data_IF_335087323207
#
_entry.id   IF_335087323207
#
_cell.length_a   1.000
_cell.length_b   1.000
_cell.length_c   1.000
_cell.angle_alpha   90.00
_cell.angle_beta   90.00
_cell.angle_gamma   90.00
#
_symmetry.space_group_name_H-M   'P 1'
#
loop_
_entity.id
_entity.type
_entity.pdbx_description
1 polymer ?
#
# COMPACT_ATOMS: atom_id res chain seq x y z
N UNK A 1 24.80 21.19 -62.05
CA UNK A 1 24.17 22.15 -60.79
C UNK A 1 23.15 21.71 -60.76
N UNK A 2 22.03 21.50 -61.38
CA UNK A 2 20.46 20.93 -61.09
C UNK A 2 20.20 19.51 -60.43
N UNK A 3 21.05 18.82 -60.71
CA UNK A 3 20.86 17.29 -59.86
C UNK A 3 21.22 17.54 -58.80
N UNK A 4 22.35 18.13 -58.19
CA UNK A 4 22.73 18.47 -57.36
C UNK A 4 21.48 18.77 -56.09
N UNK A 5 21.17 19.96 -56.94
CA UNK A 5 20.10 20.30 -55.82
C UNK A 5 18.68 19.73 -55.48
N UNK A 6 18.78 18.54 -56.24
CA UNK A 6 17.34 17.93 -56.04
C UNK A 6 18.08 16.72 -54.98
N UNK A 7 18.98 16.33 -54.96
CA UNK A 7 19.25 15.39 -53.97
C UNK A 7 19.63 15.97 -52.30
N UNK A 8 19.75 17.44 -52.21
CA UNK A 8 20.16 18.27 -51.45
C UNK A 8 18.64 18.55 -50.82
N UNK A 9 17.42 18.71 -51.61
CA UNK A 9 16.10 18.93 -51.54
C UNK A 9 15.31 17.68 -50.64
N UNK A 10 16.01 16.55 -51.51
CA UNK A 10 15.01 15.28 -50.93
C UNK A 10 15.67 15.01 -49.39
N UNK A 11 17.10 14.99 -49.32
CA UNK A 11 17.39 14.65 -48.41
C UNK A 11 17.17 15.32 -46.72
N UNK A 12 16.93 16.50 -46.82
CA UNK A 12 16.26 17.43 -45.93
C UNK A 12 14.75 17.39 -45.92
N UNK A 13 13.83 16.80 -47.20
CA UNK A 13 12.42 16.35 -46.89
C UNK A 13 12.24 14.77 -46.09
N UNK A 14 13.29 14.16 -46.25
CA UNK A 14 13.11 12.75 -45.44
C UNK A 14 13.67 12.96 -44.33
N UNK A 15 14.62 13.94 -44.03
CA UNK A 15 15.16 14.08 -42.35
C UNK A 15 13.50 14.82 -41.70
N UNK A 16 13.10 15.97 -42.46
CA UNK A 16 11.65 16.52 -41.78
C UNK A 16 10.97 15.84 -41.26
N UNK A 17 10.65 14.64 -42.54
CA UNK A 17 9.23 13.63 -41.61
C UNK A 17 10.03 12.94 -40.45
N UNK A 18 11.35 12.80 -40.66
CA UNK A 18 11.77 11.51 -39.47
C UNK A 18 11.67 12.42 -37.97
N UNK A 19 12.00 13.78 -38.48
CA UNK A 19 11.93 14.62 -37.05
C UNK A 19 10.23 14.78 -36.47
N UNK A 20 9.09 14.20 -36.97
CA UNK A 20 7.39 14.58 -36.90
C UNK A 20 7.73 13.08 -36.23
N UNK A 21 8.31 12.13 -35.86
CA UNK A 21 7.81 10.53 -35.41
C UNK A 21 8.54 10.94 -33.66
N UNK A 22 9.38 12.14 -33.68
CA UNK A 22 9.85 11.89 -32.28
C UNK A 22 9.37 12.60 -31.83
N UNK A 23 8.20 13.97 -31.90
CA UNK A 23 7.32 14.62 -31.45
C UNK A 23 6.82 14.23 -30.07
N UNK A 24 6.17 14.70 -29.04
CA UNK A 24 5.28 14.63 -28.17
C UNK A 24 3.92 14.24 -28.99
N UNK A 25 3.22 12.93 -28.80
CA UNK A 25 2.21 12.42 -29.88
C UNK A 25 1.17 12.54 -29.11
N UNK A 26 -0.25 12.95 -29.20
CA UNK A 26 -1.56 12.31 -28.36
C UNK A 26 -1.74 11.28 -27.48
N UNK A 27 -1.18 10.16 -28.67
CA UNK A 27 -1.04 8.86 -27.72
C UNK A 27 0.15 8.65 -26.96
N UNK A 28 0.89 8.97 -26.83
CA UNK A 28 2.37 9.29 -26.51
C UNK A 28 1.36 9.95 -24.94
N UNK A 29 1.27 10.38 -25.24
CA UNK A 29 0.45 11.67 -23.84
C UNK A 29 -0.61 10.69 -22.94
N UNK A 30 -1.21 10.13 -23.89
CA UNK A 30 -2.76 9.03 -23.41
C UNK A 30 -2.37 8.09 -22.61
N UNK A 31 -1.07 7.29 -23.33
CA UNK A 31 -0.61 6.51 -22.55
C UNK A 31 -0.27 6.52 -20.87
N UNK A 32 0.89 7.77 -20.75
CA UNK A 32 1.18 8.18 -19.44
C UNK A 32 -0.06 9.12 -18.71
N UNK A 33 -1.04 9.22 -18.71
CA UNK A 33 -2.36 9.46 -18.34
C UNK A 33 -3.07 8.59 -17.90
N UNK A 34 -2.96 7.61 -18.94
CA UNK A 34 -3.74 6.35 -18.41
C UNK A 34 -2.67 5.33 -17.01
N UNK A 35 -1.23 5.27 -17.46
CA UNK A 35 -0.44 5.19 -16.27
C UNK A 35 -0.72 5.65 -15.23
N UNK A 36 -0.85 6.57 -15.19
CA UNK A 36 -0.87 7.66 -13.81
C UNK A 36 -2.27 7.43 -12.93
N UNK A 37 -3.65 7.66 -13.76
CA UNK A 37 -4.92 6.61 -13.47
C UNK A 37 -5.18 5.52 -12.58
N UNK A 38 -3.97 4.22 -13.40
CA UNK A 38 -4.48 3.27 -12.96
C UNK A 38 -3.54 3.24 -12.02
N UNK A 39 -1.96 4.18 -11.48
CA UNK A 39 -1.33 4.11 -10.33
C UNK A 39 -2.43 4.47 -9.11
N UNK A 40 -3.59 5.73 -9.54
CA UNK A 40 -3.91 6.43 -8.53
C UNK A 40 -4.85 5.61 -8.54
N UNK A 41 -5.68 4.23 -9.19
CA UNK A 41 -6.61 3.46 -8.54
C UNK A 41 -6.05 2.45 -8.23
N UNK A 42 -4.76 1.81 -8.09
CA UNK A 42 -4.22 0.33 -7.02
C UNK A 42 -4.02 1.31 -5.87
N UNK A 43 -2.94 2.81 -5.91
CA UNK A 43 -2.90 3.05 -4.59
C UNK A 43 -4.27 3.19 -3.90
N UNK A 44 -5.22 3.52 -4.20
CA UNK A 44 -6.41 3.62 -3.41
C UNK A 44 -7.08 2.46 -2.97
N UNK A 45 -6.92 1.10 -3.67
CA UNK A 45 -7.02 -0.17 -2.98
C UNK A 45 -5.73 -0.41 -2.16
N UNK A 46 -4.82 -0.40 -2.50
CA UNK A 46 -3.78 0.11 -1.37
C UNK A 46 -3.97 0.46 -0.03
N UNK A 47 -3.90 1.68 0.18
CA UNK A 47 -4.65 2.29 1.26
C UNK A 47 -5.80 2.29 2.32
N UNK A 48 -6.91 1.81 1.23
CA UNK A 48 -8.13 1.33 1.66
C UNK A 48 -7.78 -0.18 2.35
N UNK A 49 -6.84 -0.96 1.96
CA UNK A 49 -6.63 -2.08 2.49
C UNK A 49 -5.28 -1.96 3.95
N UNK A 50 -4.63 -1.45 3.58
CA UNK A 50 -3.92 -1.33 4.66
C UNK A 50 -4.28 -0.22 6.10
N UNK A 51 -5.59 0.54 5.32
CA UNK A 51 -6.24 1.72 6.82
C UNK A 51 -6.83 0.33 7.02
N UNK A 52 -8.02 -0.50 6.30
CA UNK A 52 -8.50 -1.86 7.18
C UNK A 52 -7.59 -2.26 7.96
N UNK A 53 -6.38 -3.12 7.80
CA UNK A 53 -5.82 -3.92 8.40
C UNK A 53 -4.97 -3.35 9.51
N UNK A 54 -4.73 -1.86 9.71
CA UNK A 54 -4.52 -0.78 10.54
C UNK A 54 -5.63 -0.78 11.81
N UNK A 55 -7.10 -0.45 11.62
CA UNK A 55 -8.45 -0.36 11.55
C UNK A 55 -8.52 -2.06 12.80
N UNK A 56 -8.25 -2.78 12.10
CA UNK A 56 -8.40 -4.52 12.64
C UNK A 56 -7.79 -4.69 13.80
N UNK A 57 -6.74 -4.16 13.98
CA UNK A 57 -5.62 -3.70 15.25
C UNK A 57 -6.16 -3.16 16.41
N UNK A 58 -6.88 -1.87 16.14
CA UNK A 58 -7.59 -1.06 17.25
C UNK A 58 -8.99 -1.81 17.56
N UNK A 59 -9.80 -2.74 16.60
CA UNK A 59 -11.59 -2.55 17.00
C UNK A 59 -11.69 -3.34 17.98
N UNK A 60 -11.62 -2.54 19.19
CA UNK A 60 -12.61 -3.63 20.53
C UNK A 60 -13.74 -4.39 19.54
N UNK A 61 -14.47 -6.15 19.72
CA UNK A 61 -15.58 -6.05 20.14
C UNK A 61 -15.75 -5.93 21.38
N UNK A 62 -17.06 -5.69 20.92
CA UNK A 62 -18.25 -5.67 22.63
C UNK A 62 -18.33 -6.39 23.63
N UNK A 63 -17.91 -7.42 23.48
CA UNK A 63 -17.87 -8.47 24.19
C UNK A 63 -16.40 -8.74 24.82
N UNK A 64 -15.35 -7.97 24.46
CA UNK A 64 -14.03 -8.10 24.76
C UNK A 64 -14.31 -6.89 25.76
N UNK A 65 -14.85 -5.69 25.61
CA UNK A 65 -15.03 -4.84 26.67
C UNK A 65 -15.40 -5.51 28.11
N UNK A 66 -17.14 -6.40 27.71
CA UNK A 66 -17.21 -6.92 29.03
C UNK A 66 -16.60 -7.62 29.72
N UNK A 67 -16.31 -8.67 28.76
CA UNK A 67 -15.26 -9.85 29.34
C UNK A 67 -13.69 -8.86 30.01
N UNK A 68 -13.08 -8.35 29.33
CA UNK A 68 -12.22 -7.25 30.07
C UNK A 68 -12.38 -6.67 31.38
N UNK A 69 -13.81 -6.38 31.22
CA UNK A 69 -14.40 -5.53 32.83
C UNK A 69 -14.76 -6.09 33.48
N UNK A 70 -15.23 -8.01 33.13
CA UNK A 70 -15.32 -8.86 34.63
C UNK A 70 -14.08 -9.32 34.92
N UNK A 71 -13.21 -9.71 34.21
CA UNK A 71 -12.33 -10.23 34.00
C UNK A 71 -11.25 -9.36 35.53
N UNK A 72 -10.82 -7.97 35.32
CA UNK A 72 -10.82 -7.02 35.77
C UNK A 72 -11.26 -6.58 37.27
N UNK A 73 -12.87 -6.94 37.34
CA UNK A 73 -13.93 -6.71 38.41
C UNK A 73 -13.26 -8.25 38.93
N UNK A 74 -13.54 -9.65 38.87
CA UNK A 74 -12.74 -10.57 39.60
C UNK A 74 -11.28 -10.43 40.03
N UNK A 75 -10.13 -10.00 39.20
CA UNK A 75 -8.92 -9.66 39.53
C UNK A 75 -8.77 -8.44 40.57
N UNK A 76 -9.84 -7.34 40.63
CA UNK A 76 -10.10 -6.31 41.53
C UNK A 76 -10.46 -7.12 42.74
N UNK A 77 -12.16 -7.63 42.87
CA UNK A 77 -12.48 -8.02 43.72
C UNK A 77 -11.95 -9.16 44.77
N UNK A 78 -10.92 -9.65 44.02
CA UNK A 78 -10.00 -10.93 44.34
C UNK A 78 -8.67 -10.36 45.18
N UNK A 79 -8.07 -8.95 44.91
CA UNK A 79 -6.46 -8.62 44.90
C UNK A 79 -6.62 -7.02 45.67
N UNK A 80 -8.00 -6.48 45.30
CA UNK A 80 -7.93 -4.84 46.00
C UNK A 80 -9.40 -4.39 46.38
N UNK A 81 -9.39 -4.21 47.54
CA UNK A 81 -10.22 -3.89 48.41
C UNK A 81 -10.60 -2.02 48.79
N UNK A 82 -9.86 -1.40 47.82
CA UNK A 82 -9.48 0.00 47.59
C UNK A 82 -10.52 0.46 46.87
N UNK A 83 -11.64 1.72 47.02
CA UNK A 83 -12.41 1.82 45.90
C UNK A 83 -11.66 2.76 45.01
N UNK A 84 -10.69 3.74 45.64
CA UNK A 84 -9.61 4.89 45.01
C UNK A 84 -9.01 4.61 43.44
N UNK A 85 -8.52 2.90 43.87
CA UNK A 85 -7.82 2.35 43.06
C UNK A 85 -8.72 2.14 42.25
N UNK A 86 -9.72 1.02 42.30
CA UNK A 86 -10.58 0.54 41.58
C UNK A 86 -11.18 1.58 40.48
N UNK A 87 -11.74 2.77 41.07
CA UNK A 87 -11.69 3.81 40.19
C UNK A 87 -10.42 4.11 39.30
N UNK A 88 -9.38 4.35 39.45
CA UNK A 88 -8.51 4.91 38.69
C UNK A 88 -7.93 3.71 36.91
N UNK A 89 -8.18 2.46 38.07
CA UNK A 89 -8.39 1.42 36.87
C UNK A 89 -9.27 1.60 36.00
N UNK A 90 -10.31 1.64 35.99
CA UNK A 90 -11.94 2.27 35.59
C UNK A 90 -11.56 3.12 34.25
N UNK A 91 -11.05 4.38 35.16
CA UNK A 91 -10.93 5.25 34.47
C UNK A 91 -9.53 5.22 33.24
N UNK A 92 -8.37 4.22 33.60
CA UNK A 92 -7.51 3.75 32.68
C UNK A 92 -7.82 2.77 31.40
N UNK A 93 -8.90 2.28 31.93
CA UNK A 93 -9.70 1.41 30.74
C UNK A 93 -10.85 2.26 29.69
N UNK A 94 -11.50 3.13 30.58
CA UNK A 94 -12.48 3.49 29.51
C UNK A 94 -11.25 4.75 28.84
N UNK A 95 -10.41 5.27 29.22
CA UNK A 95 -8.85 6.50 28.56
C UNK A 95 -8.53 5.50 27.86
N UNK A 96 -8.30 4.51 27.49
CA UNK A 96 -7.66 3.26 26.47
C UNK A 96 -8.97 3.22 25.50
N UNK A 97 -9.90 3.17 25.67
CA UNK A 97 -11.11 3.46 25.02
C UNK A 97 -11.24 4.59 23.75
N UNK A 98 -10.85 5.80 24.66
CA UNK A 98 -10.76 7.08 23.74
C UNK A 98 -9.85 7.25 23.13
N UNK A 99 -8.82 6.66 23.47
CA UNK A 99 -7.15 6.59 22.08
C UNK A 99 -7.66 6.25 21.15
N UNK A 100 -8.40 4.71 21.68
CA UNK A 100 -8.72 3.60 20.23
C UNK A 100 -9.64 4.81 19.87
N UNK A 101 -10.53 5.02 19.68
CA UNK A 101 -11.33 6.11 19.10
C UNK A 101 -10.73 6.94 18.41
N UNK A 102 -9.81 8.09 18.73
CA UNK A 102 -9.06 8.92 18.27
C UNK A 102 -7.91 8.26 17.20
N UNK A 103 -7.25 7.16 17.73
CA UNK A 103 -6.33 6.57 16.41
C UNK A 103 -7.34 6.21 15.40
N UNK A 104 -8.30 5.79 15.03
CA UNK A 104 -9.15 5.60 13.29
C UNK A 104 -9.11 7.00 13.22
N UNK A 105 -9.14 7.73 13.94
CA UNK A 105 -9.66 9.17 13.06
C UNK A 105 -8.26 9.38 12.50
N UNK A 106 -7.40 9.56 13.28
CA UNK A 106 -6.10 9.62 13.29
C UNK A 106 -5.48 8.94 11.93
N UNK A 107 -5.73 7.24 11.37
CA UNK A 107 -5.49 6.71 10.35
C UNK A 107 -6.37 7.20 9.26
N UNK A 108 -7.55 7.72 9.21
CA UNK A 108 -8.50 7.87 7.96
C UNK A 108 -8.16 9.43 7.52
N UNK A 109 -7.70 10.13 8.27
CA UNK A 109 -7.59 11.75 8.10
C UNK A 109 -5.76 11.22 7.71
N UNK A 110 -5.15 10.71 7.94
CA UNK A 110 -3.31 10.43 7.00
C UNK A 110 -3.68 9.61 5.94
N UNK A 111 -4.68 8.15 6.09
CA UNK A 111 -4.88 7.96 4.36
C UNK A 111 -5.30 9.14 3.15
N UNK A 112 -6.38 9.68 4.53
CA UNK A 112 -6.86 10.68 3.24
C UNK A 112 -6.60 12.07 2.67
N UNK A 113 -5.10 12.43 3.25
CA UNK A 113 -3.89 12.73 2.68
C UNK A 113 -2.92 12.56 1.73
N UNK A 114 -2.68 10.87 2.11
CA UNK A 114 -2.25 10.23 1.09
C UNK A 114 -2.74 10.03 -0.76
N UNK A 115 -4.10 9.65 -0.36
CA UNK A 115 -5.06 9.14 -1.38
C UNK A 115 -5.45 10.66 -2.25
N UNK A 116 -5.29 11.64 -1.87
CA UNK A 116 -5.07 12.96 -2.08
C UNK A 116 -3.59 13.43 -2.65
N UNK A 117 -2.52 13.05 -2.15
CA UNK A 117 -1.33 13.03 -2.90
C UNK A 117 -1.10 12.16 -4.41
N UNK A 118 -1.85 11.43 -4.39
CA UNK A 118 -1.69 10.28 -5.45
C UNK A 118 -2.82 10.80 -6.84
N UNK A 119 -4.28 11.13 -6.00
CA UNK A 119 -4.66 12.13 -6.74
C UNK A 119 -4.48 13.16 -7.82
N UNK A 120 -3.66 13.80 -7.28
CA UNK A 120 -2.92 15.44 -6.97
C UNK A 120 -2.02 14.82 -8.73
N UNK A 121 -0.93 13.69 -8.50
CA UNK A 121 -0.05 13.41 -9.60
C UNK A 121 -0.80 13.04 -10.58
N UNK A 122 -2.45 12.52 -10.43
CA UNK A 122 -2.73 11.72 -11.49
C UNK A 122 -3.28 13.06 -12.94
N UNK A 123 -3.77 14.15 -12.02
CA UNK A 123 -4.55 15.29 -12.46
C UNK A 123 -3.14 16.10 -12.94
N UNK A 124 -1.89 15.91 -13.08
CA UNK A 124 -1.02 16.61 -12.93
C UNK A 124 -1.09 16.46 -15.18
N UNK A 125 -1.59 15.24 -15.15
CA UNK A 125 -1.39 14.41 -16.66
C UNK A 125 -2.48 14.55 -17.35
N UNK A 126 -3.79 15.15 -16.56
CA UNK A 126 -5.28 14.87 -17.51
C UNK A 126 -5.65 15.58 -18.53
N UNK A 127 -4.79 17.32 -18.57
CA UNK A 127 -4.85 18.26 -19.45
C UNK A 127 -3.55 18.09 -20.74
N UNK A 128 -2.17 16.65 -20.46
CA UNK A 128 -1.79 16.79 -20.97
C UNK A 128 -1.72 16.16 -22.65
N UNK A 129 -2.85 15.12 -23.13
CA UNK A 129 -3.04 14.90 -24.49
C UNK A 129 -3.92 16.55 -24.96
N UNK A 130 -4.38 17.56 -24.15
CA UNK A 130 -4.83 18.40 -24.97
C UNK A 130 -3.67 19.62 -25.41
N UNK A 131 -2.66 19.59 -24.56
CA UNK A 131 -1.53 20.74 -24.89
C UNK A 131 0.07 20.65 -25.74
N UNK A 132 0.14 20.94 -27.00
CA UNK A 132 0.71 20.71 -27.87
C UNK A 132 2.58 21.22 -27.87
N UNK A 133 2.75 22.65 -26.79
CA UNK A 133 4.08 22.90 -27.00
C UNK A 133 5.03 22.93 -25.34
N UNK A 134 4.58 22.05 -24.46
CA UNK A 134 5.21 22.36 -23.40
C UNK A 134 5.47 20.82 -22.22
N UNK A 135 5.07 19.64 -22.90
CA UNK A 135 4.99 18.67 -21.84
C UNK A 135 5.62 17.99 -21.88
N UNK A 136 6.77 17.50 -22.27
CA UNK A 136 8.27 17.05 -22.06
C UNK A 136 8.57 17.42 -20.51
N UNK A 137 9.07 19.13 -20.55
CA UNK A 137 9.43 19.19 -19.15
C UNK A 137 8.45 19.01 -18.00
N UNK A 138 6.88 19.52 -18.18
CA UNK A 138 6.46 19.08 -17.67
C UNK A 138 5.81 17.83 -16.79
N UNK A 139 5.96 16.74 -17.94
CA UNK A 139 6.27 15.49 -17.78
C UNK A 139 7.42 14.96 -16.83
N UNK A 140 8.74 15.47 -16.89
CA UNK A 140 9.63 15.12 -16.81
C UNK A 140 10.19 15.79 -14.99
N UNK A 141 9.25 16.68 -14.83
CA UNK A 141 8.92 17.38 -13.68
C UNK A 141 8.43 16.21 -12.55
N UNK A 142 7.10 15.86 -12.96
CA UNK A 142 6.54 14.72 -12.17
C UNK A 142 7.24 13.28 -11.66
N UNK A 143 8.37 13.22 -12.74
CA UNK A 143 8.93 11.88 -12.31
C UNK A 143 9.40 12.13 -11.06
N UNK A 144 10.16 12.39 -10.13
CA UNK A 144 10.11 12.91 -8.99
C UNK A 144 9.06 12.19 -7.98
N UNK A 145 8.35 13.03 -8.32
CA UNK A 145 6.72 12.56 -7.20
C UNK A 145 6.63 11.01 -7.99
N UNK A 146 6.27 11.02 -8.78
CA UNK A 146 5.98 9.18 -9.17
C UNK A 146 6.60 8.17 -8.39
N UNK A 147 8.00 8.04 -8.41
CA UNK A 147 9.18 8.09 -7.91
C UNK A 147 8.66 7.68 -6.10
N UNK A 148 9.11 8.85 -5.48
CA UNK A 148 8.54 8.93 -4.42
C UNK A 148 7.48 8.50 -3.45
N UNK A 149 6.15 8.44 -4.52
CA UNK A 149 4.93 7.51 -3.95
C UNK A 149 5.05 6.21 -4.34
N UNK A 150 5.82 6.00 -5.57
CA UNK A 150 6.07 4.31 -5.84
C UNK A 150 6.94 3.46 -4.94
N UNK A 151 7.77 4.43 -3.98
CA UNK A 151 8.60 3.92 -3.14
C UNK A 151 8.37 3.93 -1.73
N UNK A 152 6.76 4.80 -1.08
CA UNK A 152 6.36 4.54 -0.41
C UNK A 152 5.45 3.83 0.23
N UNK A 153 5.10 2.68 -1.07
CA UNK A 153 4.09 1.36 -1.07
C UNK A 153 5.45 0.33 -0.96
N UNK A 154 6.24 0.33 -1.86
CA UNK A 154 7.43 -0.51 -1.47
C UNK A 154 7.66 -0.65 0.04
N UNK A 155 8.04 0.53 0.86
CA UNK A 155 8.32 0.59 2.39
C UNK A 155 7.24 -0.05 3.22
N UNK A 156 5.85 0.53 2.98
CA UNK A 156 5.06 0.41 3.90
C UNK A 156 4.62 -1.84 3.50
N UNK A 157 4.43 -2.19 2.12
CA UNK A 157 4.80 -3.40 2.19
C UNK A 157 5.90 -3.93 3.22
N UNK A 158 7.18 -3.42 3.24
CA UNK A 158 8.50 -4.22 3.99
C UNK A 158 7.96 -3.96 5.47
N UNK A 159 7.18 -2.84 5.56
CA UNK A 159 6.84 -2.59 7.28
C UNK A 159 5.94 -4.02 7.58
N UNK A 160 5.44 -3.77 6.71
CA UNK A 160 4.10 -5.04 7.66
C UNK A 160 4.90 -6.33 7.35
N UNK A 161 5.61 -6.82 6.12
CA UNK A 161 6.11 -8.04 6.57
C UNK A 161 6.86 -8.13 7.50
N UNK A 162 8.25 -7.40 7.86
CA UNK A 162 8.90 -6.88 8.77
C UNK A 162 8.22 -7.07 10.34
N UNK A 163 6.99 -6.50 9.98
CA UNK A 163 6.02 -6.22 11.61
C UNK A 163 5.18 -6.74 11.20
N UNK A 164 4.24 -7.72 11.18
CA UNK A 164 2.75 -7.72 10.77
C UNK A 164 1.89 -7.44 12.01
N UNK A 165 0.94 -6.87 11.24
CA UNK A 165 0.26 -6.40 12.23
C UNK A 165 -1.03 -7.23 13.08
N UNK A 166 -0.94 -7.35 14.68
CA UNK A 166 -1.64 -7.96 15.08
C UNK A 166 -2.67 -7.58 15.67
N UNK A 167 -4.22 -8.54 15.83
CA UNK A 167 -5.65 -8.47 16.18
C UNK A 167 -5.71 -8.19 17.28
N UNK A 168 -4.63 -7.34 18.29
CA UNK A 168 -4.68 -7.12 19.92
C UNK A 168 -6.20 -7.14 20.31
N UNK A 169 -7.03 -6.43 19.98
CA UNK A 169 -8.33 -6.75 20.35
C UNK A 169 -9.03 -8.15 20.65
N UNK A 170 -8.96 -9.10 19.26
CA UNK A 170 -8.99 -10.22 19.38
C UNK A 170 -8.30 -11.20 20.16
N UNK A 171 -6.98 -11.30 20.41
CA UNK A 171 -5.61 -11.42 21.21
C UNK A 171 -6.48 -11.32 22.57
N UNK A 172 -6.77 -10.02 23.34
CA UNK A 172 -6.89 -9.69 24.32
C UNK A 172 -8.57 -10.56 24.97
N UNK A 173 -9.33 -11.04 24.00
CA UNK A 173 -10.53 -11.60 24.05
C UNK A 173 -10.33 -13.16 24.51
N UNK A 174 -9.07 -13.63 23.61
CA UNK A 174 -8.92 -14.96 23.88
C UNK A 174 -7.77 -15.56 24.98
N UNK A 175 -7.58 -14.33 25.52
CA UNK A 175 -6.68 -14.38 26.87
C UNK A 175 -7.93 -14.54 27.97
N UNK A 176 -9.05 -13.55 27.99
CA UNK A 176 -9.91 -13.77 28.74
C UNK A 176 -10.70 -15.01 28.76
N UNK A 177 -11.03 -15.49 27.59
CA UNK A 177 -11.62 -16.25 27.11
C UNK A 177 -10.90 -17.98 27.72
N UNK A 178 -9.84 -18.01 27.92
CA UNK A 178 -8.88 -19.07 28.34
C UNK A 178 -8.84 -18.98 29.97
N UNK A 179 -9.02 -17.44 30.67
CA UNK A 179 -8.67 -17.71 31.98
C UNK A 179 -10.02 -17.86 32.51
N UNK A 180 -11.08 -17.51 31.72
CA UNK A 180 -12.90 -18.16 32.15
C UNK A 180 -12.79 -19.46 32.03
N UNK A 181 -11.91 -20.20 31.20
CA UNK A 181 -11.86 -21.58 30.97
C UNK A 181 -11.06 -22.56 32.08
N UNK A 182 -9.96 -22.06 32.60
CA UNK A 182 -9.48 -22.50 33.57
C UNK A 182 -10.33 -22.40 34.79
N UNK A 183 -10.88 -21.30 34.89
CA UNK A 183 -11.43 -20.96 36.23
C UNK A 183 -12.58 -21.96 36.32
N UNK A 184 -13.53 -22.99 35.03
CA UNK A 184 -13.88 -24.47 35.48
C UNK A 184 -13.88 -25.12 36.36
N UNK A 185 -14.81 -25.43 37.18
CA UNK A 185 -14.13 -26.73 38.56
C UNK A 185 -14.57 -28.26 37.32
N UNK A 186 -15.49 -28.23 36.45
CA UNK A 186 -15.93 -29.45 35.57
C UNK A 186 -14.50 -30.23 34.88
N UNK A 187 -13.90 -30.78 35.16
CA UNK A 187 -12.84 -31.49 34.12
C UNK A 187 -13.23 -31.50 32.40
N UNK A 188 -14.44 -31.90 32.24
CA UNK A 188 -14.57 -32.53 30.96
C UNK A 188 -15.10 -30.82 30.13
N UNK A 189 -15.86 -29.98 30.98
CA UNK A 189 -16.52 -28.61 30.10
C UNK A 189 -15.21 -27.76 30.03
N UNK A 190 -14.00 -27.52 31.16
CA UNK A 190 -12.61 -27.23 30.98
C UNK A 190 -12.10 -27.42 30.00
N UNK A 191 -11.83 -28.67 29.79
CA UNK A 191 -11.05 -29.21 28.60
C UNK A 191 -11.83 -28.68 27.27
N UNK A 192 -13.59 -28.91 27.05
CA UNK A 192 -13.73 -28.47 25.89
C UNK A 192 -13.50 -27.03 25.73
N UNK A 193 -14.11 -25.75 26.61
CA UNK A 193 -13.65 -24.70 26.43
C UNK A 193 -12.34 -24.37 25.86
N UNK A 194 -10.84 -24.94 26.84
CA UNK A 194 -9.62 -24.60 26.25
C UNK A 194 -9.78 -25.36 24.77
N UNK A 195 -10.17 -26.27 23.76
CA UNK A 195 -9.98 -26.68 22.99
C UNK A 195 -10.90 -26.10 22.31
N UNK A 196 -11.79 -25.17 22.26
CA UNK A 196 -12.21 -24.16 21.87
C UNK A 196 -11.80 -22.48 21.38
N UNK A 197 -11.06 -22.66 22.82
CA UNK A 197 -10.41 -21.36 22.59
C UNK A 197 -8.81 -21.22 22.17
N UNK A 198 -8.32 -22.99 21.85
CA UNK A 198 -7.12 -22.90 21.04
C UNK A 198 -7.96 -23.03 19.74
N UNK A 199 -8.90 -23.58 18.86
CA UNK A 199 -9.09 -23.29 17.70
C UNK A 199 -9.26 -21.97 17.46
N UNK A 200 -9.97 -21.18 18.27
CA UNK A 200 -10.45 -19.24 18.04
C UNK A 200 -8.99 -18.55 17.77
N UNK A 201 -8.08 -19.15 18.12
CA UNK A 201 -6.71 -18.77 18.77
C UNK A 201 -5.96 -19.00 16.97
N UNK A 202 -6.00 -20.56 16.41
CA UNK A 202 -5.52 -21.09 15.05
C UNK A 202 -6.36 -19.83 13.96
N UNK A 203 -7.48 -19.82 14.64
CA UNK A 203 -8.50 -19.32 13.13
C UNK A 203 -8.01 -18.00 13.12
N UNK A 204 -7.85 -17.05 14.00
CA UNK A 204 -7.25 -15.43 14.54
C UNK A 204 -5.48 -15.36 13.77
N UNK A 205 -5.16 -16.47 13.78
CA UNK A 205 -3.44 -16.52 13.68
C UNK A 205 -3.84 -16.51 11.96
N UNK A 206 -4.77 -17.14 11.23
CA UNK A 206 -5.11 -17.26 9.97
C UNK A 206 -5.29 -16.55 9.83
N UNK A 207 -6.40 -15.62 10.27
CA UNK A 207 -7.05 -14.04 9.34
C UNK A 207 -6.06 -12.94 9.80
N UNK A 208 -5.27 -12.95 10.85
CA UNK A 208 -4.34 -11.98 10.92
C UNK A 208 -3.35 -12.38 9.69
N UNK A 209 -3.07 -13.09 9.46
CA UNK A 209 -1.61 -13.78 8.38
C UNK A 209 -2.93 -13.05 6.62
N UNK A 210 -3.82 -13.66 7.13
CA UNK A 210 -4.44 -13.26 5.36
C UNK A 210 -4.71 -11.91 5.29
N UNK A 211 -4.73 -11.21 6.41
CA UNK A 211 -5.06 -9.78 6.17
C UNK A 211 -3.63 -8.91 5.96
N UNK A 212 -2.80 -8.90 6.75
CA UNK A 212 -1.22 -8.96 6.53
C UNK A 212 -1.05 -9.09 5.09
N UNK A 213 -1.44 -10.11 4.44
CA UNK A 213 -0.59 -11.22 2.93
C UNK A 213 -1.53 -9.85 1.83
N UNK A 214 -2.63 -10.10 2.14
CA UNK A 214 -3.55 -9.13 1.11
C UNK A 214 -3.18 -7.93 1.48
N UNK A 215 -3.12 -6.90 2.50
CA UNK A 215 -2.12 -5.42 2.52
C UNK A 215 -1.01 -5.51 1.74
N UNK A 216 -0.19 -6.37 1.89
CA UNK A 216 1.44 -6.45 0.96
C UNK A 216 0.63 -6.45 -0.20
N UNK A 217 -0.22 -7.32 -0.58
CA UNK A 217 -0.08 -7.45 -1.76
C UNK A 217 -0.62 -6.58 -2.81
N UNK A 218 -1.29 -5.94 -2.06
CA UNK A 218 -2.16 -4.34 -2.63
C UNK A 218 -0.70 -3.64 -2.74
N UNK A 219 -0.08 -3.13 -2.10
CA UNK A 219 0.89 -2.61 -1.92
C UNK A 219 1.91 -2.52 -2.63
N UNK A 220 2.25 -3.70 -3.23
CA UNK A 220 2.87 -4.21 -4.90
C UNK A 220 2.46 -4.10 -6.04
N UNK A 221 0.97 -4.00 -5.72
CA UNK A 221 0.14 -3.54 -6.91
C UNK A 221 0.46 -2.31 -7.29
N UNK A 222 0.38 -1.66 -6.20
CA UNK A 222 0.17 0.44 -6.40
C UNK A 222 1.91 0.23 -6.62
N UNK A 223 2.89 -0.25 -6.29
CA UNK A 223 4.17 -0.11 -6.34
C UNK A 223 4.46 -0.22 -7.80
N UNK A 224 3.84 -1.55 -8.72
CA UNK A 224 4.47 -1.58 -9.99
C UNK A 224 3.87 -0.88 -11.17
N UNK A 225 2.25 -0.47 -10.42
CA UNK A 225 1.62 0.51 -11.27
C UNK A 225 2.30 2.01 -11.26
N UNK A 226 3.19 1.93 -9.80
CA UNK A 226 3.87 3.82 -10.25
C UNK A 226 4.48 3.48 -10.43
N UNK A 227 5.98 2.05 -10.56
CA UNK A 227 7.24 1.98 -11.26
C UNK A 227 6.66 2.09 -13.04
N UNK A 228 5.50 1.58 -13.80
CA UNK A 228 5.24 1.98 -14.84
C UNK A 228 4.94 3.26 -15.39
N UNK A 229 4.14 4.02 -14.76
CA UNK A 229 3.73 5.65 -14.72
C UNK A 229 5.07 6.05 -14.75
N UNK A 230 6.04 5.87 -13.83
CA UNK A 230 7.14 7.03 -13.82
C UNK A 230 8.87 6.08 -15.05
N UNK A 231 8.10 5.16 -15.43
CA UNK A 231 9.45 5.06 -16.73
C UNK A 231 8.93 5.49 -17.69
N UNK A 232 7.68 5.61 -17.95
CA UNK A 232 7.06 6.00 -18.80
C UNK A 232 6.91 7.33 -19.26
N UNK A 233 7.03 8.35 -17.86
CA UNK A 233 7.33 9.20 -17.75
C UNK A 233 9.01 9.86 -17.98
N UNK A 234 9.79 8.96 -17.23
CA UNK A 234 11.34 8.98 -17.69
C UNK A 234 11.74 9.08 -18.91
N UNK A 235 11.05 7.75 -19.70
CA UNK A 235 11.38 7.04 -21.25
C UNK A 235 10.52 8.33 -22.12
N UNK A 236 9.59 9.08 -21.91
CA UNK A 236 8.55 9.47 -22.57
C UNK A 236 8.87 10.66 -23.58
N UNK A 237 10.17 10.76 -23.98
CA UNK A 237 10.92 11.31 -25.11
C UNK A 237 11.69 10.16 -26.00
N UNK A 238 11.62 9.02 -25.84
CA UNK A 238 12.45 8.02 -26.19
C UNK A 238 11.66 6.77 -26.51
N UNK A 239 11.05 6.45 -25.68
CA UNK A 239 9.60 5.57 -26.27
C UNK A 239 8.79 5.32 -27.43
N UNK A 240 8.95 4.64 -28.46
CA UNK A 240 7.58 4.43 -29.02
C UNK A 240 5.99 4.47 -28.82
N UNK A 241 4.95 4.75 -29.67
CA UNK A 241 3.84 4.98 -29.00
C UNK A 241 3.55 2.89 -28.20
N UNK A 242 3.96 2.30 -29.02
CA UNK A 242 3.61 1.15 -29.19
C UNK A 242 4.66 0.68 -28.25
N UNK A 243 5.69 0.75 -27.89
CA UNK A 243 6.53 0.08 -26.55
C UNK A 243 5.72 1.03 -24.84
N UNK A 244 5.05 2.27 -25.32
CA UNK A 244 4.36 2.78 -24.38
C UNK A 244 2.85 2.05 -23.79
N UNK A 245 2.16 1.63 -24.86
CA UNK A 245 0.87 0.95 -24.91
C UNK A 245 1.38 -0.58 -24.56
N UNK A 246 2.23 -1.21 -25.08
CA UNK A 246 3.08 -2.56 -24.50
C UNK A 246 3.07 -2.07 -22.97
N UNK A 247 4.16 -1.50 -22.61
CA UNK A 247 4.39 -1.21 -21.03
C UNK A 247 2.94 -0.97 -20.31
N UNK A 248 2.17 -0.12 -20.28
CA UNK A 248 1.25 -0.44 -19.66
C UNK A 248 -0.08 -1.53 -19.59
N UNK A 249 0.24 -2.15 -20.88
CA UNK A 249 -0.71 -3.31 -21.13
C UNK A 249 0.07 -4.66 -20.43
N UNK A 250 1.50 -4.82 -20.39
CA UNK A 250 2.35 -5.82 -19.46
C UNK A 250 2.16 -5.44 -18.23
N UNK A 251 1.74 -4.28 -17.76
CA UNK A 251 1.91 -3.57 -16.26
C UNK A 251 0.01 -4.23 -15.33
N UNK A 252 -0.82 -4.45 -16.96
CA UNK A 252 -2.18 -4.40 -16.04
C UNK A 252 -1.84 -6.41 -16.09
N UNK A 253 -1.42 -6.69 -16.95
CA UNK A 253 -1.21 -8.05 -17.07
C UNK A 253 -0.70 -8.91 -15.96
N UNK A 254 0.32 -7.90 -15.15
CA UNK A 254 1.44 -8.27 -14.15
C UNK A 254 0.38 -8.05 -13.67
N UNK A 255 -0.47 -6.99 -13.11
CA UNK A 255 -1.34 -6.84 -12.09
C UNK A 255 -2.56 -7.82 -11.83
N UNK A 256 -3.45 -8.54 -12.98
CA UNK A 256 -3.98 -9.84 -13.08
C UNK A 256 -3.34 -10.88 -12.97
N UNK A 257 -2.01 -11.36 -13.06
CA UNK A 257 -1.27 -12.43 -12.61
C UNK A 257 -1.46 -12.03 -11.25
N UNK A 258 -1.19 -11.52 -10.62
CA UNK A 258 -1.13 -11.05 -9.08
C UNK A 258 -2.47 -11.72 -8.68
N UNK A 259 -2.89 -13.09 -8.12
CA UNK A 259 -4.34 -13.23 -7.81
C UNK A 259 -4.28 -14.33 -7.06
N UNK A 260 -4.57 -14.10 -5.49
CA UNK A 260 -4.61 -15.66 -4.76
C UNK A 260 -3.66 -14.89 -3.77
N UNK A 261 -3.67 -15.30 -2.59
CA UNK A 261 -2.95 -14.50 -1.35
C UNK A 261 -2.16 -15.94 -0.68
N UNK A 262 -1.54 -16.87 -1.77
CA UNK A 262 -0.70 -17.97 -1.31
C UNK A 262 0.53 -17.35 -0.95
N UNK A 263 0.99 -18.00 0.38
CA UNK A 263 2.35 -17.30 0.63
C UNK A 263 3.18 -17.11 -0.02
N UNK A 264 3.71 -18.12 -1.40
CA UNK A 264 4.37 -18.72 -1.85
C UNK A 264 4.45 -17.56 -2.66
N UNK A 265 3.21 -17.01 -3.30
CA UNK A 265 3.38 -15.90 -4.71
C UNK A 265 3.78 -14.39 -4.09
N UNK A 266 3.47 -14.49 -2.73
CA UNK A 266 4.34 -13.60 -2.17
C UNK A 266 5.16 -13.11 -1.94
N UNK A 267 5.87 -14.04 -1.57
CA UNK A 267 7.52 -13.99 -1.29
C UNK A 267 7.94 -14.10 -2.42
N UNK A 268 7.28 -14.64 -3.85
CA UNK A 268 8.44 -14.37 -4.90
C UNK A 268 7.94 -12.99 -5.29
N UNK A 269 7.41 -12.08 -5.28
CA UNK A 269 6.59 -11.19 -5.35
C UNK A 269 6.84 -9.89 -4.59
N UNK A 270 7.77 -10.34 -3.31
CA UNK A 270 7.90 -9.61 -2.50
C UNK A 270 10.11 -9.73 -2.98
N UNK A 271 10.30 -10.85 -3.48
CA UNK A 271 11.60 -11.07 -4.13
C UNK A 271 12.03 -10.62 -5.58
N UNK A 272 11.15 -10.74 -5.95
CA UNK A 272 11.01 -9.93 -7.37
C UNK A 272 11.24 -8.32 -7.33
N UNK A 273 10.63 -7.65 -6.25
CA UNK A 273 10.90 -6.53 -5.62
C UNK A 273 11.94 -5.83 -4.79
N UNK A 274 12.67 -6.87 -4.08
CA UNK A 274 13.79 -6.51 -3.73
C UNK A 274 14.81 -6.76 -4.36
N UNK A 275 14.79 -7.32 -5.36
CA UNK A 275 15.27 -7.51 -7.03
C UNK A 275 15.44 -5.98 -7.32
N UNK A 276 14.12 -5.51 -7.69
CA UNK A 276 14.09 -4.07 -8.35
C UNK A 276 14.72 -3.33 -7.34
N UNK A 277 14.51 -3.32 -6.11
CA UNK A 277 15.07 -2.10 -4.96
C UNK A 277 16.53 -2.24 -5.29
N UNK A 278 16.93 -3.78 -5.38
CA UNK A 278 18.49 -3.83 -5.39
C UNK A 278 19.31 -3.33 -6.79
N UNK A 279 18.07 -3.53 -7.92
CA UNK A 279 18.59 -3.30 -9.38
C UNK A 279 18.64 -1.74 -9.49
N UNK A 280 17.33 -1.64 -9.16
CA UNK A 280 16.91 0.05 -9.80
C UNK A 280 17.27 1.25 -8.55
N UNK A 281 16.86 0.70 -7.44
CA UNK A 281 16.24 1.99 -6.16
C UNK A 281 17.80 2.18 -5.79
N UNK A 282 18.66 1.51 -6.10
CA UNK A 282 19.58 1.55 -5.02
C UNK A 282 21.08 1.95 -5.94
N UNK A 283 20.82 1.72 -7.16
CA UNK A 283 21.46 1.87 -8.50
C UNK A 283 21.51 3.21 -9.01
N UNK A 284 19.95 3.65 -9.34
CA UNK A 284 19.34 4.93 -9.64
C UNK A 284 19.23 6.28 -9.15
N UNK A 285 20.52 7.06 -9.97
CA UNK A 285 20.41 8.13 -8.58
C UNK A 285 19.87 9.00 -8.17
N UNK A 286 18.18 8.79 -9.26
CA UNK A 286 17.30 9.68 -8.90
C UNK A 286 16.31 9.21 -7.68
N UNK A 287 16.46 7.52 -7.81
CA UNK A 287 15.45 6.56 -7.08
C UNK A 287 15.97 6.26 -5.89
N UNK A 288 18.10 6.38 -5.61
CA UNK A 288 18.57 6.39 -4.86
C UNK A 288 18.28 7.34 -3.86
N UNK A 289 18.42 8.66 -4.39
CA UNK A 289 18.30 9.78 -3.54
C UNK A 289 16.99 10.16 -2.60
N UNK A 290 15.52 9.79 -3.70
CA UNK A 290 14.29 9.91 -2.85
C UNK A 290 14.58 8.55 -1.83
N UNK A 291 15.05 7.54 -2.03
CA UNK A 291 14.89 6.54 -1.32
C UNK A 291 15.35 6.66 0.00
N UNK A 292 16.42 7.35 0.37
CA UNK A 292 17.89 7.95 1.25
C UNK A 292 17.19 9.06 1.78
N UNK A 293 16.63 9.86 0.84
CA UNK A 293 16.21 11.17 1.99
C UNK A 293 14.37 11.50 2.14
N UNK A 294 13.98 10.72 1.30
CA UNK A 294 12.45 11.18 1.69
C UNK A 294 11.43 9.78 2.00
N UNK A 295 12.05 8.74 2.31
CA UNK A 295 11.45 7.41 2.58
C UNK A 295 11.90 6.31 3.88
N UNK A 296 13.32 6.52 3.63
CA UNK A 296 13.78 5.96 4.80
C UNK A 296 14.26 7.09 6.30
N UNK A 297 12.96 7.66 6.66
CA UNK A 297 13.00 8.06 8.04
C UNK A 297 12.02 7.51 8.89
#
# INVERSE_FOLDING_TARGET
MKLIFHKILCVTAFLSISLSQTGCTKEKAEAVKAAAQNFQVEADKALQRTSLLVKASITTTPQAKEAELRTLVIEIEQKERNPQKLRLTLDGVMDRYKTTRSAGRTIDGEFGKMMNEYAIFADMFENLPRGHLFSKHSVAAAERHGVRLTLRFVKMAEDIDIRPVKFEAQRNQLAVDLVGAKALTDVTQRTQAIQIVAQKALDLRAAERTANEEAILQCLKAAEAGKTATELISNYSRMSVADMVNAVSESLGALNQITGGDNVQIKTLLGKYNSFVDSKIKTDPLWKSVWDTEVNL
#
